data_IF_600191502846
#
_entry.id   IF_600191502846
#
_cell.length_a   1.000
_cell.length_b   1.000
_cell.length_c   1.000
_cell.angle_alpha   90.00
_cell.angle_beta   90.00
_cell.angle_gamma   90.00
#
_symmetry.space_group_name_H-M   'P 1'
#
loop_
_entity.id
_entity.type
_entity.pdbx_description
1 polymer ?
#
# COMPACT_ATOMS: atom_id res chain seq x y z
N UNK A 1 19.49 -9.57 12.01
CA UNK A 1 18.56 -9.84 11.11
C UNK A 1 18.51 -7.98 10.52
N UNK A 2 17.80 -8.59 9.35
CA UNK A 2 17.80 -7.53 8.33
C UNK A 2 16.24 -7.01 7.84
N UNK A 3 15.21 -7.19 9.07
CA UNK A 3 14.43 -6.84 9.24
C UNK A 3 13.50 -5.39 8.19
N UNK A 4 14.63 -4.40 8.21
CA UNK A 4 14.28 -3.64 7.83
C UNK A 4 15.18 -3.15 6.36
N UNK A 5 14.74 -2.87 4.97
CA UNK A 5 15.92 -3.06 3.88
C UNK A 5 15.58 -1.42 3.22
N UNK A 6 16.43 -1.18 2.57
CA UNK A 6 16.17 0.06 1.55
C UNK A 6 15.90 -1.39 -0.07
N UNK A 7 14.52 -0.27 -0.58
CA UNK A 7 14.12 -1.10 -1.82
C UNK A 7 14.17 -0.22 -2.85
N UNK A 8 14.18 -0.18 -3.72
CA UNK A 8 13.67 0.44 -5.43
C UNK A 8 12.28 1.07 -4.90
N UNK A 9 11.46 2.16 -4.92
CA UNK A 9 10.73 2.80 -4.78
C UNK A 9 9.94 3.94 -5.71
N UNK A 10 8.82 3.46 -6.45
CA UNK A 10 8.55 3.44 -7.62
C UNK A 10 7.14 4.85 -7.24
N UNK A 11 7.69 5.99 -7.70
CA UNK A 11 7.02 7.43 -6.96
C UNK A 11 6.04 7.57 -8.90
N UNK A 12 5.36 8.08 -8.81
CA UNK A 12 4.32 8.14 -9.85
C UNK A 12 5.24 9.62 -10.34
N UNK A 13 5.58 9.57 -12.26
CA UNK A 13 6.02 10.90 -12.84
C UNK A 13 4.91 11.55 -13.14
N UNK A 14 4.91 13.08 -13.45
CA UNK A 14 3.99 13.87 -14.36
C UNK A 14 2.71 13.34 -13.62
N UNK A 15 2.17 13.11 -12.89
CA UNK A 15 0.78 12.21 -12.52
C UNK A 15 0.00 13.72 -11.93
N UNK A 16 -1.69 13.78 -12.34
CA UNK A 16 -2.13 14.05 -11.08
C UNK A 16 -2.44 13.53 -9.78
N UNK A 17 -1.52 13.76 -8.81
CA UNK A 17 -1.84 13.19 -7.49
C UNK A 17 -3.33 12.95 -6.67
N UNK A 18 -4.45 13.80 -7.35
CA UNK A 18 -5.69 14.03 -6.98
C UNK A 18 -6.09 12.63 -7.12
N UNK A 19 -5.89 12.68 -8.40
CA UNK A 19 -6.33 11.15 -9.03
C UNK A 19 -5.64 9.62 -9.12
N UNK A 20 -3.95 10.15 -8.58
CA UNK A 20 -3.38 8.82 -8.08
C UNK A 20 -3.57 7.99 -7.35
N UNK A 21 -3.61 8.56 -6.10
CA UNK A 21 -3.90 8.31 -4.81
C UNK A 21 -5.48 7.67 -4.75
N UNK A 22 -5.33 6.77 -3.99
CA UNK A 22 -6.52 6.14 -3.62
C UNK A 22 -6.48 5.56 -2.17
N UNK A 23 -7.60 6.47 -1.50
CA UNK A 23 -8.34 5.73 -0.10
C UNK A 23 -8.55 4.61 -0.45
N UNK A 24 -8.52 3.28 -0.06
CA UNK A 24 -8.87 2.03 -0.17
C UNK A 24 -9.10 1.56 1.32
N UNK A 25 -9.97 2.16 2.83
CA UNK A 25 -9.95 2.13 3.89
C UNK A 25 -11.21 1.15 4.21
N UNK A 26 -11.28 0.26 4.88
CA UNK A 26 -12.52 -0.88 5.67
C UNK A 26 -13.59 0.09 5.73
N UNK A 27 -13.92 1.37 5.99
CA UNK A 27 -15.11 1.93 5.50
C UNK A 27 -15.75 2.28 4.31
N UNK A 28 -14.76 2.07 3.11
CA UNK A 28 -15.23 2.02 2.40
C UNK A 28 -15.22 0.82 1.06
N UNK A 29 -14.48 -0.42 1.37
CA UNK A 29 -14.05 -1.66 1.09
C UNK A 29 -15.35 -2.28 0.18
N UNK A 30 -16.40 -2.16 0.92
CA UNK A 30 -17.34 -2.56 0.53
C UNK A 30 -18.69 -2.19 -0.30
N UNK A 31 -17.91 -0.62 -0.95
CA UNK A 31 -18.95 0.04 -1.03
C UNK A 31 -19.43 0.59 -2.54
N UNK A 32 -19.90 0.16 -3.18
CA UNK A 32 -20.10 -0.32 -4.77
C UNK A 32 -20.29 1.30 -5.38
N UNK A 33 -20.78 1.85 -4.56
CA UNK A 33 -20.98 3.73 -5.32
C UNK A 33 -19.71 4.55 -4.89
N UNK A 34 -19.08 4.05 -3.76
CA UNK A 34 -17.69 4.67 -3.84
C UNK A 34 -16.88 4.81 -5.19
N UNK A 35 -16.70 3.35 -5.11
CA UNK A 35 -15.82 2.82 -5.95
C UNK A 35 -16.08 3.35 -7.58
N UNK A 36 -17.43 3.24 -8.02
CA UNK A 36 -18.01 3.77 -8.96
C UNK A 36 -17.74 5.13 -9.10
N UNK A 37 -18.05 5.99 -8.42
CA UNK A 37 -17.63 7.56 -8.25
C UNK A 37 -16.54 7.55 -8.31
N UNK A 38 -15.39 6.92 -7.81
CA UNK A 38 -13.91 7.27 -8.13
C UNK A 38 -13.29 6.54 -9.12
N UNK A 39 -14.17 5.65 -10.08
CA UNK A 39 -13.82 4.98 -11.38
C UNK A 39 -14.00 6.28 -12.29
N UNK A 40 -15.81 7.11 -12.28
CA UNK A 40 -15.31 8.45 -13.05
C UNK A 40 -15.02 9.50 -12.59
N UNK A 41 -14.79 9.68 -11.64
CA UNK A 41 -13.28 10.80 -11.00
C UNK A 41 -11.65 10.56 -11.73
N UNK A 42 -11.54 9.59 -11.44
CA UNK A 42 -10.15 9.14 -12.35
C UNK A 42 -10.09 8.80 -13.57
N UNK A 43 -11.23 8.46 -14.10
CA UNK A 43 -11.27 8.42 -15.81
C UNK A 43 -10.28 7.47 -16.55
N UNK A 44 -9.45 8.05 -17.59
CA UNK A 44 -8.83 7.46 -18.28
C UNK A 44 -7.37 7.94 -17.97
N UNK A 45 -7.44 8.87 -16.61
CA UNK A 45 -5.69 9.05 -15.86
C UNK A 45 -4.70 7.86 -15.69
N UNK A 46 -3.62 7.97 -15.08
CA UNK A 46 -3.02 7.20 -14.47
C UNK A 46 -3.30 6.85 -12.62
N UNK A 47 -3.55 5.99 -12.30
CA UNK A 47 -3.85 5.87 -11.42
C UNK A 47 -3.71 4.33 -10.59
N UNK A 48 -3.50 4.48 -9.13
CA UNK A 48 -3.42 2.86 -8.13
C UNK A 48 -4.83 2.41 -7.92
N UNK A 49 -5.71 3.53 -8.60
CA UNK A 49 -7.14 2.42 -8.76
C UNK A 49 -7.25 1.45 -9.59
N UNK A 50 -6.38 1.67 -10.87
CA UNK A 50 -6.08 0.48 -11.55
C UNK A 50 -5.23 -1.05 -11.31
N UNK A 51 -4.59 -0.33 -10.05
CA UNK A 51 -3.74 -1.28 -9.81
C UNK A 51 -4.16 -1.96 -8.37
N UNK A 52 -5.32 -1.94 -8.07
CA UNK A 52 -5.63 -2.49 -6.67
C UNK A 52 -6.89 -3.57 -7.13
N UNK A 53 -7.27 -4.39 -6.57
CA UNK A 53 -8.95 -5.14 -6.41
C UNK A 53 -9.58 -4.56 -5.17
N UNK A 54 -10.91 -3.81 -5.43
CA UNK A 54 -11.67 -3.77 -4.22
C UNK A 54 -12.13 -5.05 -3.58
N UNK A 55 -12.61 -4.80 -2.09
CA UNK A 55 -13.20 -5.61 -1.97
C UNK A 55 -14.94 -5.87 -2.28
N UNK A 56 -15.55 -4.93 -2.69
CA UNK A 56 -16.78 -5.03 -3.49
C UNK A 56 -16.84 -5.92 -4.43
N UNK A 57 -15.55 -6.18 -5.39
CA UNK A 57 -15.70 -6.98 -6.53
C UNK A 57 -15.82 -8.34 -6.20
N UNK A 58 -15.30 -9.07 -4.45
CA UNK A 58 -14.36 -9.98 -4.49
C UNK A 58 -15.70 -11.46 -4.32
N UNK A 59 -16.46 -11.43 -4.72
CA UNK A 59 -17.68 -12.20 -5.07
C UNK A 59 -18.18 -11.74 -6.30
N UNK A 60 -17.69 -11.44 -7.24
CA UNK A 60 -18.15 -11.05 -9.03
C UNK A 60 -17.65 -12.14 -9.57
N UNK A 61 -18.38 -12.74 -10.66
CA UNK A 61 -17.75 -13.60 -11.60
C UNK A 61 -16.59 -12.98 -12.42
N UNK A 62 -16.19 -11.85 -12.23
CA UNK A 62 -15.46 -11.36 -13.28
C UNK A 62 -13.78 -11.34 -12.47
N UNK A 63 -13.75 -11.89 -11.52
CA UNK A 63 -12.85 -12.15 -10.66
C UNK A 63 -11.44 -12.23 -11.63
N UNK A 64 -11.12 -13.79 -12.23
CA UNK A 64 -10.13 -13.72 -12.90
C UNK A 64 -9.49 -12.58 -13.94
N UNK A 65 -10.52 -12.10 -14.84
CA UNK A 65 -10.17 -11.45 -15.85
C UNK A 65 -9.65 -9.77 -15.08
N UNK A 66 -10.51 -9.61 -13.84
CA UNK A 66 -10.30 -8.13 -13.02
C UNK A 66 -8.40 -8.56 -12.76
N UNK A 67 -8.06 -9.39 -12.22
CA UNK A 67 -6.99 -9.54 -11.56
C UNK A 67 -5.94 -9.66 -12.64
N UNK A 68 -5.87 -10.23 -14.11
CA UNK A 68 -5.48 -10.44 -15.09
C UNK A 68 -5.44 -8.72 -15.95
N UNK A 69 -5.97 -8.37 -15.63
CA UNK A 69 -6.44 -6.38 -16.29
C UNK A 69 -5.72 -5.74 -15.79
N UNK A 70 -5.32 -6.20 -13.61
CA UNK A 70 -4.32 -5.22 -12.43
C UNK A 70 -2.99 -5.93 -13.07
N UNK A 71 -2.77 -7.23 -13.30
CA UNK A 71 -1.44 -7.27 -13.56
C UNK A 71 -0.65 -7.02 -15.25
N UNK A 72 -1.91 -7.13 -16.21
CA UNK A 72 -1.66 -6.14 -17.08
C UNK A 72 -0.89 -4.69 -17.06
N UNK A 73 -1.95 -3.85 -16.13
CA UNK A 73 -1.75 -2.56 -16.21
C UNK A 73 -0.88 -2.02 -15.18
N UNK A 74 -0.10 -2.77 -14.28
CA UNK A 74 1.05 -2.81 -14.18
C UNK A 74 1.97 -3.02 -14.33
N UNK A 75 2.13 -3.82 -15.38
CA UNK A 75 3.16 -4.01 -16.58
C UNK A 75 3.57 -3.07 -17.36
N UNK A 76 1.98 -2.24 -17.99
CA UNK A 76 2.07 -1.14 -19.03
C UNK A 76 2.89 0.29 -18.13
N UNK A 77 2.28 -0.14 -16.73
CA UNK A 77 2.62 1.21 -16.23
C UNK A 77 4.49 1.30 -15.65
N UNK A 78 5.39 0.36 -15.43
CA UNK A 78 6.72 -0.04 -15.19
C UNK A 78 7.35 -0.11 -16.89
N UNK A 79 6.79 -0.44 -17.77
CA UNK A 79 6.96 -0.30 -19.06
C UNK A 79 6.54 1.39 -20.24
N UNK A 80 5.78 1.80 -19.98
CA UNK A 80 5.26 2.83 -20.10
C UNK A 80 5.75 4.47 -19.30
N UNK A 81 6.74 4.25 -18.42
CA UNK A 81 7.14 5.61 -17.84
C UNK A 81 6.35 6.11 -16.82
N UNK A 82 5.68 5.92 -16.22
CA UNK A 82 4.46 6.19 -14.99
C UNK A 82 5.37 6.58 -14.09
N UNK A 83 6.72 5.65 -13.70
CA UNK A 83 6.82 5.72 -12.80
C UNK A 83 8.54 6.43 -12.59
N UNK A 84 8.88 7.01 -11.66
CA UNK A 84 10.50 7.04 -11.51
C UNK A 84 10.67 6.36 -10.89
N UNK A 85 11.73 5.47 -10.42
CA UNK A 85 12.84 4.92 -9.70
C UNK A 85 13.08 5.54 -8.79
N UNK A 86 13.07 5.50 -7.52
CA UNK A 86 14.07 6.43 -6.06
C UNK A 86 14.98 4.48 -6.11
N UNK A 87 15.82 4.48 -6.23
CA UNK A 87 16.62 3.14 -6.30
C UNK A 87 17.18 3.34 -4.63
N UNK A 88 17.40 2.04 -4.07
CA UNK A 88 17.90 1.71 -2.47
C UNK A 88 17.57 2.84 -2.41
N UNK A 89 16.22 3.31 -2.00
CA UNK A 89 15.84 4.30 -1.02
C UNK A 89 15.45 4.08 0.41
N UNK A 90 14.65 4.80 1.17
CA UNK A 90 14.18 5.06 2.34
C UNK A 90 13.04 6.51 1.64
N UNK A 91 11.74 6.80 2.06
CA UNK A 91 11.05 7.99 1.86
C UNK A 91 10.41 8.31 3.04
N UNK A 92 11.40 9.35 3.49
CA UNK A 92 10.99 10.37 5.27
C UNK A 92 9.47 11.04 4.77
N UNK A 93 8.62 10.98 5.22
CA UNK A 93 7.27 11.51 4.92
C UNK A 93 6.78 12.65 6.24
N UNK A 94 6.50 13.81 6.31
CA UNK A 94 5.31 14.54 7.22
C UNK A 94 3.79 14.49 6.39
N UNK A 95 2.92 14.26 7.14
CA UNK A 95 1.82 14.38 7.16
C UNK A 95 1.03 15.51 8.08
N UNK A 96 1.00 16.20 7.79
CA UNK A 96 -0.56 17.56 8.38
C UNK A 96 -1.79 16.88 8.16
N UNK A 97 -2.44 16.35 9.40
CA UNK A 97 -4.20 15.72 9.64
C UNK A 97 -4.86 17.23 9.45
N UNK A 98 -6.10 16.84 9.18
CA UNK A 98 -7.03 17.89 9.15
C UNK A 98 -6.90 19.08 10.65
N UNK A 99 -6.58 17.83 11.48
CA UNK A 99 -6.97 18.34 13.06
C UNK A 99 -5.42 19.68 13.09
N UNK A 100 -4.63 19.44 12.10
CA UNK A 100 -3.18 20.73 12.27
C UNK A 100 -1.98 20.19 12.99
N UNK A 101 -2.00 18.82 13.48
CA UNK A 101 -1.00 17.68 14.08
C UNK A 101 -0.32 17.30 12.87
N UNK A 102 1.04 17.63 12.90
CA UNK A 102 1.70 17.12 11.88
C UNK A 102 2.54 15.81 12.18
N UNK A 103 2.40 14.59 11.46
CA UNK A 103 2.63 13.70 11.69
C UNK A 103 4.16 12.96 11.13
N UNK A 104 5.29 12.41 11.95
CA UNK A 104 6.14 11.95 10.86
C UNK A 104 6.39 10.57 10.38
N UNK A 105 6.62 10.21 9.42
CA UNK A 105 6.82 8.35 9.34
C UNK A 105 8.02 8.55 7.95
N UNK A 106 8.07 6.78 7.67
CA UNK A 106 8.78 6.32 6.65
C UNK A 106 8.28 5.09 6.17
N UNK A 107 8.55 5.61 4.88
CA UNK A 107 8.14 4.30 4.06
C UNK A 107 9.34 3.49 3.63
N UNK A 108 9.34 2.59 3.88
CA UNK A 108 10.13 1.75 3.94
C UNK A 108 10.05 0.01 3.26
N UNK A 109 10.99 -1.20 3.00
CA UNK A 109 10.47 -2.35 3.08
C UNK A 109 11.09 -2.99 4.17
N UNK A 110 9.79 -4.09 4.49
CA UNK A 110 9.88 -4.49 5.70
C UNK A 110 10.05 -6.23 5.13
N UNK A 111 10.77 -7.03 5.83
CA UNK A 111 11.10 -8.51 5.96
C UNK A 111 9.76 -9.51 6.09
N UNK A 112 9.11 -9.96 6.02
CA UNK A 112 7.82 -10.55 6.75
C UNK A 112 7.79 -11.78 7.19
N UNK A 113 9.23 -12.29 6.81
CA UNK A 113 9.56 -13.95 7.62
C UNK A 113 9.55 -13.33 9.09
N UNK A 114 10.02 -11.99 9.52
CA UNK A 114 9.63 -11.81 10.83
C UNK A 114 8.69 -11.21 11.46
N UNK A 115 7.41 -11.20 10.54
CA UNK A 115 6.12 -11.11 10.88
C UNK A 115 5.36 -12.46 11.60
N UNK A 116 4.90 -12.03 12.57
CA UNK A 116 3.80 -13.39 13.39
C UNK A 116 2.70 -13.03 14.02
N UNK A 117 1.76 -13.53 13.46
CA UNK A 117 0.08 -12.65 13.59
C UNK A 117 -0.32 -13.75 14.71
N UNK A 118 0.34 -14.98 15.14
CA UNK A 118 -0.13 -15.82 16.52
C UNK A 118 0.05 -15.39 17.42
N UNK A 119 -0.82 -15.26 18.81
CA UNK A 119 -1.08 -14.77 20.12
C UNK A 119 -0.72 -16.04 20.68
N UNK A 120 0.41 -15.80 21.83
CA UNK A 120 1.09 -14.46 21.96
C UNK A 120 2.59 -14.45 21.38
N UNK A 121 3.07 -13.80 20.64
CA UNK A 121 4.57 -13.98 20.19
C UNK A 121 5.37 -12.81 20.62
N UNK A 122 6.68 -13.37 20.23
CA UNK A 122 7.57 -12.61 21.11
C UNK A 122 8.59 -12.23 19.49
N UNK A 123 7.64 -11.96 18.22
CA UNK A 123 8.67 -11.67 17.00
C UNK A 123 8.61 -9.75 17.75
N UNK A 124 9.63 -9.47 16.42
CA UNK A 124 9.55 -7.93 16.21
C UNK A 124 8.52 -7.25 15.74
N UNK A 125 7.78 -7.91 14.85
CA UNK A 125 6.91 -7.70 13.63
C UNK A 125 5.74 -7.92 14.26
N UNK A 126 4.22 -7.90 14.67
CA UNK A 126 3.59 -8.50 15.05
C UNK A 126 2.07 -8.17 14.36
N UNK A 127 1.29 -8.46 14.83
CA UNK A 127 -0.28 -8.31 14.53
C UNK A 127 -0.44 -7.62 16.06
N UNK A 128 -1.28 -6.66 16.21
CA UNK A 128 -2.15 -5.73 17.31
C UNK A 128 -3.33 -6.34 17.06
N UNK A 129 -3.91 -6.74 15.87
CA UNK A 129 -5.40 -7.37 16.02
C UNK A 129 -5.26 -8.74 15.63
N UNK A 130 -6.13 -9.58 15.50
CA UNK A 130 -6.85 -11.14 14.83
C UNK A 130 -6.54 -10.77 13.69
N UNK A 131 -5.87 -12.29 12.90
CA UNK A 131 -6.42 -12.44 11.69
C UNK A 131 -7.20 -13.30 10.94
N UNK A 132 -8.32 -12.65 10.23
CA UNK A 132 -9.13 -13.24 9.20
C UNK A 132 -8.19 -14.61 8.41
N UNK A 133 -7.98 -15.88 8.59
CA UNK A 133 -7.55 -16.43 7.84
C UNK A 133 -7.98 -16.94 6.62
N UNK A 134 -9.36 -16.85 6.20
CA UNK A 134 -10.51 -16.67 4.96
C UNK A 134 -9.55 -15.66 4.65
N UNK A 135 -9.32 -14.69 4.73
CA UNK A 135 -9.54 -13.44 3.49
C UNK A 135 -7.42 -13.86 3.07
N UNK A 136 -6.64 -14.94 3.38
CA UNK A 136 -5.83 -14.78 3.16
C UNK A 136 -5.32 -15.31 1.35
N UNK A 137 -6.36 -16.42 1.23
CA UNK A 137 -5.96 -17.08 -0.30
C UNK A 137 -6.51 -16.04 -1.35
N UNK A 138 -7.69 -15.34 -1.14
CA UNK A 138 -8.21 -14.43 -2.01
C UNK A 138 -6.87 -13.26 -2.29
N UNK A 139 -6.68 -12.90 -0.93
CA UNK A 139 -5.51 -11.78 -1.26
C UNK A 139 -3.94 -12.38 -2.03
N UNK A 140 -4.06 -13.40 -1.77
CA UNK A 140 -2.63 -14.15 -2.33
C UNK A 140 -2.88 -14.88 -3.88
N UNK A 141 -4.17 -14.55 -4.05
CA UNK A 141 -4.10 -14.74 -5.63
C UNK A 141 -4.13 -13.34 -6.31
N UNK A 142 -4.24 -12.59 -5.87
CA UNK A 142 -4.41 -11.31 -6.49
C UNK A 142 -2.95 -10.63 -6.20
N UNK A 143 -2.08 -10.81 -5.44
CA UNK A 143 -0.73 -10.58 -5.94
C UNK A 143 0.32 -11.77 -6.16
N UNK A 144 -0.02 -12.53 -6.16
CA UNK A 144 1.19 -14.33 -6.54
C UNK A 144 1.70 -13.61 -7.78
N UNK A 145 1.20 -12.40 -8.80
CA UNK A 145 1.74 -12.15 -10.09
C UNK A 145 1.92 -10.73 -10.36
N UNK A 146 1.82 -10.24 -9.28
CA UNK A 146 1.63 -8.69 -9.38
C UNK A 146 3.14 -8.03 -9.67
N UNK A 147 4.03 -7.52 -10.20
CA UNK A 147 5.02 -6.75 -10.93
C UNK A 147 5.35 -6.08 -9.30
N UNK A 148 4.31 -5.05 -8.91
CA UNK A 148 4.63 -3.91 -8.33
C UNK A 148 3.69 -4.31 -6.93
N UNK A 149 4.23 -4.04 -5.55
CA UNK A 149 3.18 -4.00 -4.51
C UNK A 149 3.22 -2.15 -4.22
N UNK A 150 1.75 -1.97 -3.62
CA UNK A 150 1.84 -0.81 -3.47
C UNK A 150 1.49 -0.73 -1.58
N UNK A 151 1.93 0.39 -0.87
CA UNK A 151 1.87 0.71 0.55
C UNK A 151 0.30 0.46 1.35
N UNK A 152 0.74 -0.65 1.60
CA UNK A 152 -1.00 -1.28 2.09
C UNK A 152 -1.32 -1.77 3.88
N UNK A 153 0.08 -1.24 4.35
CA UNK A 153 0.35 -1.32 5.78
C UNK A 153 0.75 0.16 6.80
N UNK A 154 0.20 0.12 8.02
CA UNK A 154 0.80 1.30 8.76
C UNK A 154 1.49 -0.04 9.75
N UNK A 155 2.98 0.19 10.32
CA UNK A 155 3.15 0.25 11.17
C UNK A 155 3.84 0.96 11.96
N UNK A 156 3.42 0.54 13.64
CA UNK A 156 3.31 1.36 14.63
C UNK A 156 4.76 0.77 15.62
N UNK A 157 5.38 1.71 15.80
CA UNK A 157 6.76 1.30 16.53
C UNK A 157 6.44 1.91 17.80
N UNK A 158 7.10 1.02 19.18
CA UNK A 158 7.33 1.80 20.39
C UNK A 158 8.46 2.21 20.63
N UNK A 159 8.59 3.91 19.79
CA UNK A 159 9.62 4.60 20.03
C UNK A 159 9.24 6.06 20.67
N UNK A 160 8.75 5.35 22.45
CA UNK A 160 8.48 6.44 22.91
C UNK A 160 9.21 7.93 23.43
N UNK A 161 10.86 7.81 22.85
CA UNK A 161 11.95 8.93 23.28
C UNK A 161 12.15 9.48 21.84
N UNK A 162 11.53 9.22 21.15
CA UNK A 162 11.39 9.80 19.48
C UNK A 162 12.76 9.69 18.69
N UNK A 163 13.27 8.34 18.96
CA UNK A 163 15.02 8.40 18.63
C UNK A 163 14.70 7.86 17.66
N UNK A 164 14.00 7.20 16.52
CA UNK A 164 13.89 6.68 15.38
C UNK A 164 13.69 7.77 14.09
N UNK A 165 12.59 8.26 13.77
CA UNK A 165 12.35 9.04 12.95
C UNK A 165 12.50 10.63 13.54
N UNK A 166 12.10 11.50 14.03
CA UNK A 166 12.59 12.22 14.53
C UNK A 166 13.58 13.30 14.66
N UNK A 167 14.93 12.40 14.56
CA UNK A 167 16.17 12.82 14.41
C UNK A 167 16.53 12.68 12.95
N UNK A 168 16.02 12.27 12.23
CA UNK A 168 16.12 12.75 10.66
C UNK A 168 15.38 13.78 10.17
N UNK A 169 14.91 14.13 10.46
CA UNK A 169 14.30 15.53 10.54
C UNK A 169 14.19 16.78 11.62
N UNK A 170 15.13 16.78 11.82
CA UNK A 170 16.11 17.81 12.93
C UNK A 170 17.56 18.11 12.38
N UNK A 171 17.77 17.18 11.58
CA UNK A 171 19.44 17.49 10.62
C UNK A 171 18.69 18.47 9.26
#
# INVERSE_FOLDING_TARGET
MKTIRSCDILVPDNCDHQKWSVVACDQFTSERGYWKKLEDFVGDANSTLKLIFPEAYLEDSDKDERIDNINRTMKEYLDGGVFKTLKDSFIVCKRTTASGISRLGIVLAVDLEDYCFTHPSNAYIRSTEGVVLDRIPPRLKIRQDAPVELPHIMLLIDDRKHSVIEPIWAA
#
